data_IF_291840182536
#
_entry.id   IF_291840182536
#
_cell.length_a   1.000
_cell.length_b   1.000
_cell.length_c   1.000
_cell.angle_alpha   90.00
_cell.angle_beta   90.00
_cell.angle_gamma   90.00
#
_symmetry.space_group_name_H-M   'P 1'
#
loop_
_entity.id
_entity.type
_entity.pdbx_description
1 polymer ?
#
# COMPACT_ATOMS: atom_id res chain seq x y z
N UNK A 1 -3.59 -13.24 18.57
CA UNK A 1 -3.78 -14.42 17.80
C UNK A 1 -4.72 -14.01 16.62
N UNK A 2 -6.34 -13.17 16.73
CA UNK A 2 -7.07 -12.71 15.87
C UNK A 2 -6.78 -11.88 15.33
N UNK A 3 -6.45 -10.74 16.19
CA UNK A 3 -5.44 -9.42 15.67
C UNK A 3 -4.65 -9.05 14.61
N UNK A 4 -3.39 -10.23 15.11
CA UNK A 4 -2.30 -10.58 14.14
C UNK A 4 -2.34 -11.20 12.64
N UNK A 5 -3.16 -11.76 12.98
CA UNK A 5 -3.92 -12.57 11.33
C UNK A 5 -4.75 -11.57 10.98
N UNK A 6 -5.33 -10.89 11.29
CA UNK A 6 -6.60 -10.05 10.39
C UNK A 6 -5.40 -8.63 9.98
N UNK A 7 -4.62 -8.56 10.67
CA UNK A 7 -3.60 -7.67 10.09
C UNK A 7 -2.78 -8.60 9.00
N UNK A 8 -2.36 -9.56 9.01
CA UNK A 8 -1.99 -10.35 7.84
C UNK A 8 -2.95 -10.18 6.75
N UNK A 9 -3.98 -10.54 7.22
CA UNK A 9 -5.12 -10.91 6.13
C UNK A 9 -5.15 -9.33 5.52
N UNK A 10 -5.56 -7.73 5.91
CA UNK A 10 -5.29 -6.52 5.23
C UNK A 10 -4.02 -6.36 4.58
N UNK A 11 -2.61 -6.64 4.87
CA UNK A 11 -1.54 -6.61 4.49
C UNK A 11 -1.34 -7.29 2.80
N UNK A 12 -1.78 -8.88 3.26
CA UNK A 12 -2.11 -9.48 1.94
C UNK A 12 -2.83 -9.05 0.65
N UNK A 13 -3.98 -8.29 1.42
CA UNK A 13 -5.37 -7.54 0.33
C UNK A 13 -4.82 -6.84 -0.57
N UNK A 14 -3.67 -5.85 0.58
CA UNK A 14 -3.31 -4.62 -0.05
C UNK A 14 -1.99 -5.12 -1.16
N UNK A 15 -1.26 -5.99 -1.06
CA UNK A 15 -0.14 -6.73 -1.59
C UNK A 15 -1.04 -6.62 -2.70
N UNK A 16 -2.27 -7.78 -3.26
CA UNK A 16 -2.95 -8.11 -4.02
C UNK A 16 -3.56 -6.92 -5.23
N UNK A 17 -4.08 -6.11 -3.97
CA UNK A 17 -4.59 -4.69 -4.91
C UNK A 17 -3.51 -3.99 -5.95
N UNK A 18 -2.35 -4.19 -4.81
CA UNK A 18 -1.16 -3.20 -5.49
C UNK A 18 -0.57 -3.68 -6.82
N UNK A 19 -0.20 -4.78 -7.06
CA UNK A 19 -0.51 -6.05 -7.84
C UNK A 19 -1.17 -5.83 -9.21
N UNK A 20 -2.10 -5.81 -8.55
CA UNK A 20 -3.68 -5.48 -9.86
C UNK A 20 -3.60 -4.34 -10.51
N UNK A 21 -3.21 -3.25 -9.38
CA UNK A 21 -3.02 -2.24 -10.14
C UNK A 21 -1.75 -2.14 -10.72
N UNK A 22 -0.52 -2.64 -10.53
CA UNK A 22 0.18 -2.71 -11.30
C UNK A 22 -0.05 -3.25 -12.65
N UNK A 23 -0.49 -4.37 -12.58
CA UNK A 23 -0.88 -5.26 -14.17
C UNK A 23 -1.63 -4.44 -15.06
N UNK A 24 -2.71 -3.78 -14.17
CA UNK A 24 -3.80 -2.85 -15.18
C UNK A 24 -2.47 -1.74 -15.59
N UNK A 25 -1.54 -0.75 -15.09
CA UNK A 25 -1.02 -0.35 -15.58
C UNK A 25 0.05 -1.11 -16.87
N UNK A 26 0.26 -1.70 -17.32
CA UNK A 26 1.00 -2.64 -18.10
C UNK A 26 -0.20 -3.01 -19.39
N UNK A 27 -1.29 -3.39 -19.36
CA UNK A 27 -2.54 -3.49 -20.00
C UNK A 27 -3.14 -1.92 -20.36
N UNK A 28 -3.34 -1.49 -21.58
CA UNK A 28 -3.94 -0.64 -22.29
C UNK A 28 -4.91 0.28 -20.98
N UNK A 29 -4.30 1.13 -20.37
CA UNK A 29 -4.97 2.04 -19.56
C UNK A 29 -5.83 3.30 -19.87
N UNK A 30 -5.93 3.88 -20.97
CA UNK A 30 -6.80 4.42 -21.28
C UNK A 30 -8.30 3.30 -21.51
N UNK A 31 -8.21 2.36 -21.92
CA UNK A 31 -9.25 1.55 -21.72
C UNK A 31 -10.15 1.06 -20.89
N UNK A 32 -8.71 1.44 -19.65
CA UNK A 32 -9.38 0.55 -18.30
C UNK A 32 -9.30 1.72 -16.85
N UNK A 33 -9.51 2.93 -17.78
CA UNK A 33 -9.46 3.84 -16.65
C UNK A 33 -9.98 3.89 -15.41
N UNK A 34 -11.33 3.37 -15.43
CA UNK A 34 -12.22 3.12 -14.44
C UNK A 34 -11.91 2.05 -13.36
N UNK A 35 -11.25 1.04 -13.72
CA UNK A 35 -10.58 0.00 -12.93
C UNK A 35 -9.71 0.53 -12.22
N UNK A 36 -8.92 1.31 -12.35
CA UNK A 36 -7.59 1.93 -11.90
C UNK A 36 -8.14 3.00 -11.16
N UNK A 37 -9.64 3.90 -11.39
CA UNK A 37 -10.20 4.68 -9.99
C UNK A 37 -10.40 3.46 -8.88
N UNK A 38 -11.72 2.68 -9.26
CA UNK A 38 -11.74 1.50 -8.56
C UNK A 38 -10.79 0.80 -7.19
N UNK A 39 -9.55 0.28 -7.78
CA UNK A 39 -8.95 -0.07 -7.22
C UNK A 39 -8.10 1.09 -6.14
N UNK A 40 -7.71 2.27 -6.87
CA UNK A 40 -7.34 3.59 -5.61
C UNK A 40 -8.34 3.20 -4.52
N UNK A 41 -9.64 3.60 -4.77
CA UNK A 41 -10.02 3.25 -3.54
C UNK A 41 -10.29 1.82 -2.61
N UNK A 42 -10.09 0.83 -3.38
CA UNK A 42 -9.48 -0.57 -2.75
C UNK A 42 -8.37 -0.31 -1.99
N UNK A 43 -7.65 0.09 -2.73
CA UNK A 43 -6.28 0.42 -1.62
C UNK A 43 -6.69 1.63 -1.02
N UNK A 44 -7.58 2.14 -0.61
CA UNK A 44 -7.61 3.52 0.28
C UNK A 44 -8.27 2.86 1.23
N UNK A 45 -9.15 1.89 1.07
CA UNK A 45 -9.36 1.10 2.23
C UNK A 45 -8.83 0.03 3.06
N UNK A 46 -8.57 -0.70 1.98
CA UNK A 46 -7.14 -1.46 2.56
C UNK A 46 -5.89 -0.81 3.52
N UNK A 47 -5.47 0.32 3.58
CA UNK A 47 -5.08 0.97 4.28
C UNK A 47 -5.90 1.61 5.53
N UNK A 48 -6.90 2.08 5.63
CA UNK A 48 -7.62 2.21 6.41
C UNK A 48 -8.26 1.06 7.35
N UNK A 49 -8.15 -0.08 6.44
CA UNK A 49 -8.26 -1.49 7.37
C UNK A 49 -6.67 -1.81 8.47
N UNK A 50 -5.94 -1.51 7.64
CA UNK A 50 -4.40 -1.58 8.05
C UNK A 50 -4.22 -0.73 9.05
N UNK A 51 -4.26 0.39 9.37
CA UNK A 51 -4.59 1.46 10.32
C UNK A 51 -5.32 1.58 11.56
N UNK A 52 -6.13 0.40 11.55
CA UNK A 52 -7.50 0.25 12.81
C UNK A 52 -6.99 -0.96 13.06
N UNK A 53 -6.17 -2.16 12.44
CA UNK A 53 -5.96 -3.45 13.51
C UNK A 53 -4.53 -3.52 13.10
N UNK A 54 -3.40 -2.54 13.11
CA UNK A 54 -2.16 -1.91 13.82
C UNK A 54 -1.95 -1.70 15.37
N UNK A 55 -2.80 -0.81 15.85
CA UNK A 55 -2.37 -1.13 17.35
C UNK A 55 -2.84 -2.60 18.09
N UNK A 56 -3.95 -3.17 17.53
CA UNK A 56 -4.28 -3.96 18.22
C UNK A 56 -3.26 -5.19 17.85
N UNK A 57 -2.89 -5.48 16.89
CA UNK A 57 -1.62 -6.58 16.54
C UNK A 57 -0.61 -6.85 17.07
N UNK A 58 -0.01 -5.53 17.72
CA UNK A 58 1.23 -5.26 18.30
C UNK A 58 1.05 -5.18 19.69
N UNK A 59 1.76 -6.05 20.76
CA UNK A 59 1.28 -5.80 22.14
C UNK A 59 1.89 -4.90 23.12
N UNK A 60 3.58 -4.76 22.36
CA UNK A 60 4.28 -3.60 23.75
C UNK A 60 3.70 -2.33 22.59
N UNK A 61 4.27 -1.43 23.57
CA UNK A 61 4.39 0.34 23.42
C UNK A 61 5.03 0.18 21.95
N UNK A 62 6.52 -0.09 21.96
CA UNK A 62 7.68 -0.01 20.90
C UNK A 62 7.39 -1.00 19.80
N UNK A 63 6.73 -1.90 19.89
CA UNK A 63 5.93 -2.78 18.89
C UNK A 63 4.95 -2.03 17.57
N UNK A 64 4.30 -1.31 19.14
CA UNK A 64 2.96 -0.60 18.43
C UNK A 64 3.46 1.16 17.40
N UNK A 65 4.92 1.49 18.47
CA UNK A 65 5.01 2.54 17.54
C UNK A 65 6.44 2.03 16.21
N UNK A 66 6.86 1.35 16.00
CA UNK A 66 7.02 0.84 15.52
C UNK A 66 6.44 0.38 14.03
N UNK A 67 5.22 0.08 14.05
CA UNK A 67 4.33 -0.36 13.30
C UNK A 67 4.19 1.14 12.53
N UNK A 68 3.34 2.08 13.74
CA UNK A 68 3.34 3.20 13.43
C UNK A 68 4.22 4.30 12.78
N UNK A 69 5.73 3.96 12.59
CA UNK A 69 6.52 4.48 11.79
C UNK A 69 6.28 4.17 10.47
N UNK A 70 6.53 2.92 10.50
CA UNK A 70 6.60 1.93 8.74
C UNK A 70 5.35 2.22 8.14
N UNK A 71 4.14 2.29 8.83
CA UNK A 71 2.66 2.78 8.24
C UNK A 71 3.17 3.87 8.02
N UNK A 72 3.11 4.63 7.90
CA UNK A 72 3.43 6.44 8.34
C UNK A 72 3.96 6.73 7.09
N UNK A 73 5.15 6.13 6.77
CA UNK A 73 6.31 6.24 5.92
C UNK A 73 5.42 5.52 4.81
N UNK A 74 4.74 4.68 4.64
CA UNK A 74 4.41 4.00 3.53
C UNK A 74 3.19 4.48 2.86
N UNK A 75 2.16 5.49 4.05
CA UNK A 75 1.07 6.35 3.64
C UNK A 75 1.46 7.46 3.17
N UNK A 76 2.35 8.04 3.46
CA UNK A 76 2.54 9.09 3.08
C UNK A 76 3.20 9.16 1.45
N UNK A 77 4.04 8.27 1.18
CA UNK A 77 4.78 7.95 -0.08
C UNK A 77 3.43 7.62 -1.00
N UNK A 78 2.45 6.70 -0.41
CA UNK A 78 1.12 6.48 -1.54
C UNK A 78 0.43 8.24 -1.81
N UNK A 79 0.32 8.63 -0.66
CA UNK A 79 -0.57 10.07 -0.98
C UNK A 79 0.16 11.24 -1.49
N UNK A 80 1.55 11.21 -2.00
CA UNK A 80 2.10 12.18 -2.35
C UNK A 80 2.78 11.30 -3.85
N UNK A 81 2.27 10.38 -3.91
CA UNK A 81 2.23 9.50 -5.50
C UNK A 81 0.87 10.07 -5.93
N UNK A 82 -0.03 9.98 -5.44
CA UNK A 82 -1.75 10.09 -5.85
C UNK A 82 -1.67 11.42 -6.26
N UNK A 83 -1.28 12.22 -5.51
CA UNK A 83 -1.38 13.96 -5.39
C UNK A 83 -0.67 14.18 -6.34
N UNK A 84 0.59 14.01 -6.74
CA UNK A 84 1.17 14.35 -7.75
C UNK A 84 1.12 13.77 -9.63
N UNK A 85 0.29 12.92 -9.37
CA UNK A 85 -0.14 12.16 -10.55
C UNK A 85 -1.65 11.15 -10.13
N UNK A 86 -2.39 12.60 -10.69
CA UNK A 86 -3.88 11.63 -10.97
C UNK A 86 -4.13 10.78 -12.12
N UNK A 87 -4.66 10.04 -11.82
CA UNK A 87 -5.33 9.06 -12.88
C UNK A 87 -5.87 9.06 -13.92
N UNK A 88 -6.19 10.45 -14.13
CA UNK A 88 -7.11 11.17 -14.57
C UNK A 88 -6.20 11.87 -16.01
N UNK A 89 -5.29 12.50 -15.65
CA UNK A 89 -4.30 12.93 -16.54
C UNK A 89 -2.62 12.38 -16.45
N UNK A 90 -2.50 11.41 -16.26
CA UNK A 90 -0.97 10.92 -15.57
C UNK A 90 -0.69 10.80 -17.11
N UNK A 91 0.76 11.51 -17.83
CA UNK A 91 1.52 10.69 -18.15
C UNK A 91 2.70 10.00 -18.18
N UNK A 92 2.25 8.73 -18.81
CA UNK A 92 3.09 7.40 -18.32
C UNK A 92 4.40 7.37 -18.94
N UNK A 93 4.59 7.97 -19.55
CA UNK A 93 6.41 8.14 -20.25
C UNK A 93 6.69 9.37 -19.51
N UNK A 94 6.29 10.50 -18.65
CA UNK A 94 7.04 10.76 -18.14
C UNK A 94 8.06 9.95 -16.95
N UNK A 95 9.49 10.18 -17.07
CA UNK A 95 10.65 9.62 -16.29
C UNK A 95 10.21 10.01 -14.91
N UNK A 96 10.10 11.11 -14.29
CA UNK A 96 9.89 11.43 -13.06
C UNK A 96 8.44 10.41 -12.54
N UNK A 97 7.05 10.18 -13.08
CA UNK A 97 5.85 9.17 -13.23
C UNK A 97 6.39 8.64 -12.80
N UNK A 98 7.10 7.66 -13.74
CA UNK A 98 7.88 6.15 -13.41
C UNK A 98 8.64 5.85 -12.02
N UNK A 99 9.59 7.06 -12.13
CA UNK A 99 10.43 6.85 -10.88
C UNK A 99 9.35 7.68 -9.72
N UNK A 100 8.67 7.87 -9.50
CA UNK A 100 7.46 8.04 -8.58
C UNK A 100 6.97 6.66 -8.17
N UNK A 101 6.41 5.96 -9.15
CA UNK A 101 6.07 4.33 -9.51
C UNK A 101 7.03 3.89 -8.98
N UNK A 102 8.22 3.42 -9.24
CA UNK A 102 9.39 2.57 -8.77
C UNK A 102 9.47 2.76 -7.14
N UNK A 103 9.41 4.26 -6.75
CA UNK A 103 9.41 4.11 -5.21
C UNK A 103 8.60 3.97 -4.22
N UNK A 104 7.42 3.90 -5.04
CA UNK A 104 6.18 3.96 -4.34
C UNK A 104 6.17 2.07 -4.44
N UNK A 105 6.65 0.93 -5.10
CA UNK A 105 6.33 0.21 -5.34
C UNK A 105 7.10 -0.31 -4.21
N UNK A 106 8.38 -0.11 -3.82
CA UNK A 106 9.95 -0.28 -2.86
C UNK A 106 9.43 -0.04 -1.43
N UNK A 107 8.83 1.35 -1.33
CA UNK A 107 7.83 1.53 -0.11
C UNK A 107 7.31 0.63 0.58
N UNK A 108 6.11 0.15 -0.40
CA UNK A 108 5.14 -0.79 -0.08
C UNK A 108 6.04 -2.32 0.01
N UNK A 109 6.67 -2.70 -0.35
CA UNK A 109 7.49 -3.97 -0.47
C UNK A 109 7.93 -3.86 0.95
N UNK A 110 8.78 -2.68 1.61
CA UNK A 110 9.46 -2.97 2.75
C UNK A 110 8.72 -2.66 3.44
N UNK A 111 7.32 -2.02 3.44
CA UNK A 111 6.43 -2.10 4.82
C UNK A 111 5.65 -3.66 4.87
N UNK A 112 5.20 -4.14 3.41
CA UNK A 112 4.72 -5.71 3.78
C UNK A 112 5.83 -6.64 4.07
N UNK A 113 6.95 -6.22 3.96
CA UNK A 113 8.08 -7.80 4.49
C UNK A 113 8.47 -6.90 6.24
N UNK A 114 7.91 -5.88 6.74
CA UNK A 114 8.51 -5.71 7.38
C UNK A 114 7.37 -6.24 8.54
N UNK A 115 6.49 -6.14 8.05
CA UNK A 115 4.94 -6.57 9.07
C UNK A 115 5.15 -8.22 9.16
N UNK A 116 5.11 -8.38 8.21
CA UNK A 116 5.17 -10.04 8.09
C UNK A 116 6.29 -10.81 9.02
N UNK A 117 7.75 -9.75 9.08
CA UNK A 117 8.41 -10.26 9.90
C UNK A 117 8.48 -9.80 11.09
N UNK A 118 7.74 -8.67 11.86
CA UNK A 118 7.58 -8.38 12.75
C UNK A 118 6.66 -9.49 13.60
N UNK A 119 5.72 -10.05 12.72
CA UNK A 119 4.44 -10.49 13.58
C UNK A 119 4.70 -12.39 13.46
N UNK A 120 5.77 -12.51 12.71
CA UNK A 120 6.47 -14.00 12.56
C UNK A 120 7.69 -14.33 13.92
N UNK A 121 7.50 -13.09 14.46
CA UNK A 121 8.67 -13.33 15.81
C UNK A 121 7.37 -13.60 16.87
N UNK A 122 7.74 -15.26 17.27
CA UNK A 122 7.23 -15.46 18.41
C UNK A 122 7.23 -14.91 19.71
#
# INVERSE_FOLDING_TARGET
>A
MAAKEKLLEAVNALEDALARSAKLGEVDFDAHRKDAVELRRLIAAQNSAIASLGDDAFETPESRQAFRNEFSKMRSAMAFHQASWPVVSVDRENPSYVASLRSIRETNRIFITWVRSALAKP
#
